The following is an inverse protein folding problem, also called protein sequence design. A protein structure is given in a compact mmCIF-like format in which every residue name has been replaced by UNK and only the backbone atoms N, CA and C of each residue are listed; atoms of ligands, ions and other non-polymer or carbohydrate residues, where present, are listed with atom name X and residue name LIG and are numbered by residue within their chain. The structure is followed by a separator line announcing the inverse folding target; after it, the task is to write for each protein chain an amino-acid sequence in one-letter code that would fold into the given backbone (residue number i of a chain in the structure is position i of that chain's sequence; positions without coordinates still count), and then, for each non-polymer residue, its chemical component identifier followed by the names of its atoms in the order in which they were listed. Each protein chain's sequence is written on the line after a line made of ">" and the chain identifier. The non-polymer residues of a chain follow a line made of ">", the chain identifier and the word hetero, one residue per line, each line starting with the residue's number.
data_IF_405088546339
#
_entry.id   IF_405088546339
#
_cell.length_a   1.000
_cell.length_b   1.000
_cell.length_c   1.000
_cell.angle_alpha   90.00
_cell.angle_beta   90.00
_cell.angle_gamma   90.00
#
_symmetry.space_group_name_H-M   'P 1'
#
loop_
_entity.id
_entity.type
_entity.pdbx_description
1 polymer ?
#
# COMPACT_ATOMS: atom_id res chain seq x y z
N UNK A 1 -0.95 32.31 -5.12
CA UNK A 1 -1.95 31.47 -3.80
C UNK A 1 -2.60 29.93 -3.67
N UNK A 2 -2.38 29.57 -2.08
CA UNK A 2 -2.39 28.11 -2.03
C UNK A 2 -3.81 27.90 -1.96
N UNK A 3 -4.28 26.63 -3.21
CA UNK A 3 -5.59 26.49 -3.37
C UNK A 3 -6.96 25.76 -1.73
N UNK A 4 -8.05 25.66 -1.71
CA UNK A 4 -8.63 25.16 -0.99
C UNK A 4 -7.82 23.65 -0.25
N UNK A 5 -7.93 23.33 0.64
CA UNK A 5 -7.23 22.11 1.26
C UNK A 5 -8.58 21.05 0.89
N UNK A 6 -8.15 19.73 0.56
CA UNK A 6 -9.03 18.48 -0.21
C UNK A 6 -9.87 18.89 -0.75
N UNK A 7 -9.60 19.39 -1.53
CA UNK A 7 -10.55 20.04 -2.85
C UNK A 7 -10.49 18.23 -3.60
N UNK A 8 -11.91 18.51 -4.74
CA UNK A 8 -12.12 17.27 -5.42
C UNK A 8 -11.12 16.37 -6.23
N UNK A 9 -9.96 17.39 -6.43
CA UNK A 9 -8.80 16.81 -7.83
C UNK A 9 -7.65 15.79 -6.46
N UNK A 10 -7.69 16.68 -5.59
CA UNK A 10 -6.31 15.67 -4.38
C UNK A 10 -7.03 14.59 -3.49
N UNK A 11 -8.91 14.53 -3.37
CA UNK A 11 -9.11 13.33 -2.97
C UNK A 11 -9.76 12.47 -4.26
N UNK A 12 -9.93 12.66 -5.33
CA UNK A 12 -9.53 12.08 -6.46
C UNK A 12 -7.90 10.99 -6.33
N UNK A 13 -6.86 12.13 -6.54
CA UNK A 13 -5.99 11.39 -6.49
C UNK A 13 -5.37 10.73 -5.38
N UNK A 14 -5.91 10.66 -4.09
CA UNK A 14 -5.67 10.12 -3.04
C UNK A 14 -6.48 8.74 -3.37
N UNK A 15 -7.83 8.70 -3.97
CA UNK A 15 -8.54 7.18 -4.02
C UNK A 15 -7.73 6.68 -5.13
N UNK A 16 -7.00 7.43 -6.30
CA UNK A 16 -6.26 6.62 -7.37
C UNK A 16 -5.04 6.11 -6.94
N UNK A 17 -4.75 6.99 -5.64
CA UNK A 17 -3.10 6.31 -5.00
C UNK A 17 -3.91 4.63 -4.40
N UNK A 18 -5.15 4.56 -3.61
CA UNK A 18 -5.23 3.62 -3.35
C UNK A 18 -5.72 2.31 -4.62
N UNK A 19 -6.26 2.81 -4.76
CA UNK A 19 -6.75 1.68 -5.86
C UNK A 19 -5.75 1.77 -7.42
N UNK A 20 -5.33 2.50 -8.31
CA UNK A 20 -4.44 2.16 -9.23
C UNK A 20 -3.04 1.66 -8.76
N UNK A 21 -2.60 2.64 -7.68
CA UNK A 21 -0.89 2.53 -7.28
C UNK A 21 -1.29 1.41 -6.96
N UNK A 22 -2.26 0.72 -6.11
CA UNK A 22 -2.04 -0.36 -5.24
C UNK A 22 -1.76 -1.87 -6.57
N UNK A 23 -2.78 -1.47 -7.45
CA UNK A 23 -2.70 -2.70 -8.82
C UNK A 23 -1.31 -2.77 -8.95
N UNK A 24 -0.70 -2.02 -9.34
CA UNK A 24 0.84 -1.41 -9.79
C UNK A 24 1.63 -2.25 -8.92
N UNK A 25 1.84 -1.96 -7.23
CA UNK A 25 2.11 -2.17 -6.19
C UNK A 25 2.25 -3.73 -6.36
N UNK A 26 1.44 -4.50 -6.23
CA UNK A 26 1.01 -6.23 -6.00
C UNK A 26 1.36 -6.49 -7.80
N UNK A 27 1.64 -6.08 -8.97
CA UNK A 27 2.14 -6.93 -10.07
C UNK A 27 3.18 -6.43 -9.92
N UNK A 28 3.83 -5.41 -9.41
CA UNK A 28 5.58 -5.25 -8.81
C UNK A 28 6.19 -6.07 -8.14
N UNK A 29 5.30 -6.35 -7.52
CA UNK A 29 5.56 -7.60 -6.46
C UNK A 29 5.75 -9.26 -6.65
N UNK A 30 5.42 -9.42 -8.23
CA UNK A 30 4.82 -10.50 -8.92
C UNK A 30 2.92 -11.23 -8.49
N UNK A 31 2.58 -10.33 -8.24
CA UNK A 31 1.28 -11.19 -8.46
C UNK A 31 0.33 -10.26 -9.81
N UNK A 32 0.21 -11.36 -10.34
CA UNK A 32 -0.79 -10.73 -11.33
C UNK A 32 -2.36 -10.90 -11.61
N UNK A 33 -3.02 -9.86 -11.20
CA UNK A 33 -4.77 -10.14 -10.99
C UNK A 33 -4.81 -10.17 -12.65
N UNK A 34 -6.31 -11.50 -12.82
CA UNK A 34 -6.86 -11.14 -13.93
C UNK A 34 -7.36 -10.04 -14.54
N UNK A 35 -8.15 -9.66 -15.56
CA UNK A 35 -9.01 -8.71 -16.02
C UNK A 35 -10.24 -8.33 -14.96
N UNK A 36 -10.63 -9.59 -14.16
CA UNK A 36 -12.17 -9.71 -13.67
C UNK A 36 -11.94 -9.04 -12.77
N UNK A 37 -10.52 -9.60 -12.18
CA UNK A 37 -10.21 -9.57 -10.51
C UNK A 37 -9.58 -7.75 -10.20
N UNK A 38 -9.05 -7.38 -11.35
CA UNK A 38 -8.88 -6.23 -11.41
C UNK A 38 -9.61 -5.06 -11.83
N UNK A 39 -10.51 -5.42 -12.58
CA UNK A 39 -12.21 -4.41 -12.69
C UNK A 39 -13.00 -4.29 -11.68
N UNK A 40 -13.09 -5.23 -10.93
CA UNK A 40 -13.76 -5.54 -9.43
C UNK A 40 -13.16 -4.97 -8.50
N UNK A 41 -11.52 -4.66 -8.04
CA UNK A 41 -11.00 -4.32 -7.13
C UNK A 41 -10.82 -2.83 -7.46
N UNK A 42 -10.95 -2.50 -8.80
CA UNK A 42 -11.24 -1.03 -9.55
C UNK A 42 -12.66 -0.51 -8.96
N UNK A 43 -14.01 -1.19 -9.31
CA UNK A 43 -15.32 -1.21 -8.88
C UNK A 43 -15.77 -0.90 -7.67
N UNK A 44 -14.68 -1.52 -6.70
CA UNK A 44 -14.74 -1.39 -5.17
C UNK A 44 -14.10 0.25 -5.05
N UNK A 45 -12.93 -0.04 -5.53
CA UNK A 45 -12.93 1.60 -4.87
C UNK A 45 -13.26 3.35 -5.51
N UNK A 46 -14.01 2.60 -6.81
CA UNK A 46 -14.93 3.68 -7.38
C UNK A 46 -16.26 3.96 -6.83
N UNK A 47 -16.85 3.12 -5.70
CA UNK A 47 -17.95 2.74 -5.03
C UNK A 47 -17.03 3.55 -3.56
N UNK A 48 -16.04 3.08 -3.29
CA UNK A 48 -15.24 4.29 -1.99
C UNK A 48 -15.58 5.39 -2.67
N UNK A 49 -15.07 5.97 -3.59
CA UNK A 49 -14.84 7.32 -3.75
C UNK A 49 -16.15 7.88 -4.26
N UNK A 50 -17.06 7.12 -4.58
CA UNK A 50 -18.19 8.05 -5.09
C UNK A 50 -19.33 8.11 -3.31
N UNK A 51 -18.75 7.15 -2.19
CA UNK A 51 -19.16 7.43 -0.90
C UNK A 51 -18.85 8.66 -0.18
N UNK A 52 -17.32 8.86 -0.75
CA UNK A 52 -16.95 10.19 -0.09
C UNK A 52 -17.46 11.58 -0.92
N UNK A 53 -17.51 11.54 -1.84
CA UNK A 53 -18.06 12.48 -2.51
C UNK A 53 -17.46 12.79 -3.55
N UNK A 54 -16.77 11.92 -4.26
CA UNK A 54 -15.56 12.59 -5.60
C UNK A 54 -17.05 12.67 -6.81
N UNK A 55 -16.50 13.80 -7.63
CA UNK A 55 -17.71 13.91 -8.55
C UNK A 55 -17.27 12.85 -10.09
N UNK A 56 -18.08 11.94 -10.26
CA UNK A 56 -18.17 10.62 -10.73
C UNK A 56 -17.06 10.82 -12.11
N UNK A 57 -16.75 11.97 -12.67
CA UNK A 57 -15.97 12.34 -13.90
C UNK A 57 -14.23 11.95 -13.86
N UNK A 58 -13.88 11.77 -12.09
CA UNK A 58 -13.05 11.51 -11.38
C UNK A 58 -12.71 9.92 -11.06
N UNK A 59 -13.54 9.33 -11.21
CA UNK A 59 -14.00 7.92 -10.69
C UNK A 59 -13.59 6.89 -11.48
N UNK A 60 -12.77 6.41 -11.54
CA UNK A 60 -12.30 5.25 -12.33
C UNK A 60 -12.99 3.72 -12.68
N UNK A 61 -13.32 3.01 -13.70
CA UNK A 61 -13.77 2.05 -13.73
C UNK A 61 -12.99 0.62 -14.51
N UNK A 62 -12.05 1.86 -15.84
CA UNK A 62 -10.90 0.78 -16.28
C UNK A 62 -9.23 1.16 -15.68
N UNK A 63 -8.87 0.10 -16.17
CA UNK A 63 -7.20 0.30 -15.66
C UNK A 63 -6.35 1.39 -16.66
N UNK A 64 -7.18 1.11 -17.89
CA UNK A 64 -6.30 2.27 -19.10
C UNK A 64 -6.94 4.04 -17.94
N UNK A 65 -7.96 4.25 -17.64
CA UNK A 65 -8.14 5.47 -17.06
C UNK A 65 -7.50 5.53 -15.86
N UNK A 66 -6.95 4.97 -15.42
CA UNK A 66 -6.06 4.94 -14.26
C UNK A 66 -4.83 5.40 -14.42
N UNK A 67 -4.46 4.44 -15.55
CA UNK A 67 -3.10 4.68 -16.11
C UNK A 67 -2.98 5.99 -16.96
N UNK A 68 -3.79 6.90 -17.42
CA UNK A 68 -4.28 8.15 -17.58
C UNK A 68 -3.84 9.34 -16.52
N UNK A 69 -4.89 8.98 -15.69
CA UNK A 69 -5.18 10.02 -14.27
C UNK A 69 -3.70 9.81 -13.43
N UNK A 70 -2.56 9.27 -13.54
CA UNK A 70 -1.50 8.70 -13.04
C UNK A 70 -0.40 9.34 -13.47
N UNK A 71 -0.77 9.18 -15.07
CA UNK A 71 0.48 10.28 -15.85
C UNK A 71 0.57 11.66 -15.62
N UNK A 72 -0.91 12.14 -15.50
CA UNK A 72 -0.96 13.50 -15.30
C UNK A 72 -0.38 13.78 -13.77
N UNK A 73 -0.74 13.01 -12.65
CA UNK A 73 -0.90 12.86 -11.20
C UNK A 73 0.78 13.64 -10.87
N UNK A 74 1.65 12.77 -12.10
CA UNK A 74 3.37 13.33 -12.14
C UNK A 74 3.34 14.60 -12.26
N UNK A 75 2.87 15.53 -12.87
CA UNK A 75 2.93 17.08 -13.54
C UNK A 75 1.96 17.82 -12.32
N UNK A 76 1.38 17.44 -11.81
CA UNK A 76 0.42 17.97 -11.05
C UNK A 76 0.93 18.07 -9.41
N UNK A 77 1.29 16.72 -8.97
CA UNK A 77 1.81 16.61 -7.43
C UNK A 77 2.64 17.29 -7.01
N UNK A 78 2.97 18.12 -6.13
CA UNK A 78 4.08 19.36 -6.04
C UNK A 78 5.44 18.06 -5.23
N UNK A 79 6.52 18.99 -5.49
CA UNK A 79 7.71 18.13 -4.97
C UNK A 79 7.62 17.80 -3.81
N UNK A 80 8.45 16.74 -2.83
CA UNK A 80 8.39 16.67 -1.49
C UNK A 80 9.45 17.81 -0.97
N UNK A 81 9.23 17.94 0.26
CA UNK A 81 9.57 19.04 1.03
C UNK A 81 9.45 18.69 2.45
N UNK A 82 10.14 19.73 3.50
CA UNK A 82 10.33 19.27 4.73
C UNK A 82 9.06 18.24 5.47
N UNK A 83 7.93 18.71 5.73
CA UNK A 83 7.02 17.78 5.80
C UNK A 83 6.74 16.48 5.72
N UNK A 84 6.76 16.41 4.11
CA UNK A 84 7.26 14.51 3.38
C UNK A 84 8.61 14.44 3.93
N UNK A 85 9.47 14.20 4.10
CA UNK A 85 10.50 13.93 4.86
C UNK A 85 10.13 13.76 6.18
N UNK A 86 9.16 14.82 7.00
CA UNK A 86 9.23 14.38 8.50
C UNK A 86 8.17 13.38 8.41
N UNK A 87 7.02 13.10 7.91
CA UNK A 87 6.02 12.24 7.81
C UNK A 87 6.39 10.82 7.19
N UNK A 88 7.77 10.92 6.24
CA UNK A 88 8.51 9.52 5.94
C UNK A 88 9.12 9.51 6.96
N UNK A 89 9.85 9.64 7.63
CA UNK A 89 11.05 9.03 8.86
C UNK A 89 9.62 8.80 9.80
N UNK A 90 8.83 9.45 10.35
CA UNK A 90 7.94 8.69 11.15
C UNK A 90 7.55 7.17 10.58
N UNK A 91 6.52 7.19 10.10
CA UNK A 91 6.07 6.01 9.24
C UNK A 91 6.78 4.97 9.18
N UNK A 92 8.76 5.05 8.67
CA UNK A 92 9.86 4.11 8.53
C UNK A 92 9.82 3.71 9.96
N UNK A 93 9.21 4.41 10.60
CA UNK A 93 9.04 3.85 12.18
C UNK A 93 8.12 2.76 12.86
N UNK A 94 7.11 2.33 11.73
CA UNK A 94 6.29 1.78 12.66
C UNK A 94 6.84 -0.03 12.45
N UNK A 95 7.33 -0.17 11.94
CA UNK A 95 7.52 -1.58 12.67
C UNK A 95 8.33 -1.92 13.88
N UNK A 96 8.55 -0.88 14.35
CA UNK A 96 8.89 -0.75 15.37
C UNK A 96 7.68 -0.85 17.27
N UNK A 97 6.61 -0.55 16.29
CA UNK A 97 4.93 -0.35 17.31
C UNK A 97 4.37 -1.08 17.14
N UNK A 98 5.14 -2.60 16.65
CA UNK A 98 4.49 -3.53 16.46
C UNK A 98 4.64 -4.32 17.76
N UNK A 99 3.63 -5.27 17.87
CA UNK A 99 3.86 -5.87 18.92
C UNK A 99 4.52 -7.61 18.15
N UNK A 100 5.50 -7.84 18.91
CA UNK A 100 6.34 -8.88 18.35
C UNK A 100 6.41 -10.00 20.21
N UNK A 101 5.56 -11.33 19.85
CA UNK A 101 5.65 -12.43 20.59
C UNK A 101 6.82 -12.62 21.12
N UNK A 102 8.20 -12.53 20.15
CA UNK A 102 9.56 -13.69 20.93
C UNK A 102 10.87 -12.95 19.92
N UNK A 103 11.63 -12.30 20.61
CA UNK A 103 12.83 -11.88 20.32
C UNK A 103 12.61 -10.19 19.75
N UNK A 104 11.86 -9.27 20.28
CA UNK A 104 11.77 -8.55 20.12
C UNK A 104 12.61 -7.69 18.95
N UNK A 105 13.87 -7.21 19.73
CA UNK A 105 14.53 -6.46 19.35
C UNK A 105 15.38 -7.05 18.10
N UNK A 106 15.16 -7.97 17.75
CA UNK A 106 16.24 -8.06 16.83
C UNK A 106 14.62 -8.63 15.63
N UNK A 107 13.90 -8.83 16.22
CA UNK A 107 12.49 -9.30 14.67
C UNK A 107 12.18 -7.49 14.28
N UNK A 108 12.50 -6.83 15.15
CA UNK A 108 12.18 -5.29 14.90
C UNK A 108 13.47 -4.44 14.37
N UNK A 109 14.75 -5.01 14.54
CA UNK A 109 15.09 -4.20 13.47
C UNK A 109 15.28 -4.80 11.82
N UNK A 110 15.08 -6.48 11.90
CA UNK A 110 14.87 -7.16 10.96
C UNK A 110 13.79 -6.50 9.91
N UNK A 111 12.72 -6.62 10.59
CA UNK A 111 11.40 -6.18 9.83
C UNK A 111 11.65 -4.78 9.24
N UNK A 112 12.33 -3.67 10.78
CA UNK A 112 12.61 -1.93 9.92
C UNK A 112 13.47 -2.20 8.33
N UNK A 113 14.79 -2.81 8.22
CA UNK A 113 15.52 -3.49 6.83
C UNK A 113 14.29 -3.84 6.13
N UNK A 114 13.68 -4.94 6.05
CA UNK A 114 12.85 -5.34 5.16
C UNK A 114 11.84 -3.96 4.56
N UNK A 115 11.25 -3.11 5.92
CA UNK A 115 10.49 -2.20 5.03
C UNK A 115 10.92 -0.95 4.28
N UNK A 116 12.20 -1.05 4.74
CA UNK A 116 13.13 0.02 3.64
C UNK A 116 13.99 -0.73 2.89
N UNK A 117 13.95 -1.53 2.35
CA UNK A 117 14.84 -2.67 1.32
C UNK A 117 13.28 -2.28 0.68
N UNK A 118 11.98 -2.61 0.95
CA UNK A 118 10.68 -2.65 0.02
C UNK A 118 10.73 -1.56 -0.20
N UNK A 119 10.51 -0.73 0.62
CA UNK A 119 10.30 0.36 0.26
C UNK A 119 11.41 1.29 -0.87
N UNK A 120 12.74 1.39 -1.00
CA UNK A 120 13.85 1.24 -1.54
C UNK A 120 13.12 0.69 -3.21
N UNK A 121 12.58 -0.29 -3.05
CA UNK A 121 12.31 -1.28 -4.70
C UNK A 121 11.40 -0.10 -5.33
N UNK A 122 10.14 0.18 -4.71
CA UNK A 122 9.29 1.21 -4.79
C UNK A 122 9.58 2.49 -5.72
N UNK A 123 10.49 3.51 -4.46
CA UNK A 123 10.60 4.83 -4.74
C UNK A 123 12.13 5.20 -5.16
N UNK A 124 12.90 4.31 -4.98
CA UNK A 124 13.97 3.88 -5.81
C UNK A 124 15.41 4.92 -4.85
N UNK A 125 16.21 4.49 -4.84
CA UNK A 125 17.77 5.32 -4.14
C UNK A 125 17.29 6.96 -4.20
N UNK A 126 17.19 7.43 -5.19
CA UNK A 126 17.19 9.33 -5.00
C UNK A 126 16.07 9.32 -4.21
N UNK A 127 15.13 9.03 -4.10
CA UNK A 127 13.64 9.58 -3.56
C UNK A 127 13.88 8.94 -1.70
N UNK A 128 14.35 8.40 -1.43
CA UNK A 128 14.60 7.48 -0.26
C UNK A 128 15.47 8.52 0.27
N UNK A 129 16.32 9.30 -0.30
CA UNK A 129 17.86 10.34 0.40
C UNK A 129 16.74 11.27 0.57
N UNK A 130 15.86 11.73 -0.23
CA UNK A 130 15.39 13.20 -0.46
C UNK A 130 14.22 12.55 0.77
N UNK A 131 13.93 11.93 1.47
CA UNK A 131 13.19 11.98 2.46
C UNK A 131 13.85 11.31 3.60
N UNK A 132 15.50 11.32 3.93
CA UNK A 132 16.20 11.48 4.89
C UNK A 132 16.21 9.97 5.33
N UNK A 133 15.58 9.23 4.81
CA UNK A 133 15.96 7.64 4.93
C UNK A 133 16.81 6.72 4.45
N UNK A 134 17.83 5.90 5.40
CA UNK A 134 18.99 5.52 4.76
C UNK A 134 18.75 3.98 3.47
N UNK A 135 19.39 4.56 2.52
CA UNK A 135 19.19 3.47 1.29
C UNK A 135 20.03 2.74 1.83
N UNK A 136 19.58 1.37 1.28
CA UNK A 136 20.23 -0.35 1.27
C UNK A 136 20.74 -0.13 -0.02
N UNK A 137 21.80 -1.37 0.30
CA UNK A 137 22.50 -1.95 -0.74
C UNK A 137 22.38 -2.31 -2.34
N UNK A 138 20.95 -2.61 -1.88
CA UNK A 138 20.31 -3.46 -2.34
C UNK A 138 18.56 -3.75 -1.62
N UNK A 139 17.60 -4.08 -2.81
CA UNK A 139 16.46 -3.99 -2.33
C UNK A 139 16.25 -5.77 -2.19
N UNK A 140 17.07 -6.52 -1.61
CA UNK A 140 16.76 -7.75 -1.60
C UNK A 140 15.56 -8.56 -1.35
N UNK A 141 14.78 -8.18 -0.05
CA UNK A 141 13.83 -8.62 0.39
C UNK A 141 12.40 -8.27 -0.96
N UNK A 142 13.26 -7.28 -1.48
CA UNK A 142 11.80 -7.14 -2.29
C UNK A 142 11.89 -7.89 -3.49
N UNK A 143 13.37 -8.38 -4.29
CA UNK A 143 13.52 -9.43 -5.39
C UNK A 143 13.21 -10.48 -4.80
N UNK A 144 13.01 -11.18 -3.52
CA UNK A 144 12.91 -12.16 -2.75
C UNK A 144 11.70 -12.40 -3.07
N UNK A 145 10.71 -11.31 -2.36
CA UNK A 145 9.10 -11.11 -2.47
C UNK A 145 8.22 -11.55 -3.92
N UNK A 146 9.22 -10.85 -4.89
CA UNK A 146 8.89 -10.70 -5.84
C UNK A 146 8.72 -11.88 -6.84
N UNK A 147 9.72 -12.85 -6.52
CA UNK A 147 10.39 -14.21 -7.26
C UNK A 147 9.52 -15.14 -6.37
N UNK A 148 9.28 -15.16 -5.48
CA UNK A 148 8.22 -15.68 -4.03
C UNK A 148 7.04 -16.19 -4.76
N UNK A 149 6.35 -14.87 -4.98
CA UNK A 149 4.92 -14.54 -5.59
C UNK A 149 4.99 -14.73 -6.79
N UNK A 150 5.89 -14.44 -7.88
CA UNK A 150 5.60 -15.09 -8.96
C UNK A 150 5.64 -16.58 -9.14
N UNK A 151 6.49 -17.44 -8.34
CA UNK A 151 6.41 -18.75 -8.22
C UNK A 151 5.10 -19.22 -7.74
N UNK A 152 4.64 -18.61 -6.47
CA UNK A 152 3.82 -19.37 -5.82
C UNK A 152 2.29 -19.00 -6.33
N UNK A 153 1.68 -17.43 -6.52
CA UNK A 153 1.08 -17.33 -7.59
C UNK A 153 0.56 -17.60 -9.08
N UNK A 154 1.44 -18.22 -9.82
CA UNK A 154 1.64 -18.61 -10.91
C UNK A 154 1.32 -19.98 -11.03
N UNK A 155 2.14 -20.77 -9.98
CA UNK A 155 1.67 -22.10 -9.67
C UNK A 155 0.87 -22.73 -9.40
N UNK A 156 -0.28 -21.46 -8.16
CA UNK A 156 -1.55 -21.71 -7.81
C UNK A 156 -2.34 -21.53 -8.91
N UNK A 157 -2.66 -20.86 -10.07
CA UNK A 157 -3.33 -21.01 -11.20
C UNK A 157 -4.01 -22.37 -11.60
N UNK A 158 -2.26 -23.35 -11.80
CA UNK A 158 -2.41 -24.32 -12.44
C UNK A 158 -2.65 -25.47 -11.31
N UNK A 159 -2.90 -25.11 -9.97
CA UNK A 159 -3.47 -26.27 -8.82
C UNK A 159 -4.10 -25.78 -8.28
N UNK A 160 -5.76 -26.13 -8.54
CA UNK A 160 -7.11 -25.83 -7.80
C UNK A 160 -7.04 -25.91 -5.96
N UNK A 161 -6.43 -26.70 -5.47
CA UNK A 161 -5.99 -26.72 -4.12
C UNK A 161 -4.94 -25.91 -3.74
N UNK A 162 -3.95 -25.59 -4.49
CA UNK A 162 -3.31 -24.54 -4.40
C UNK A 162 -3.51 -23.20 -3.65
N UNK A 163 -4.41 -22.72 -4.73
CA UNK A 163 -5.39 -21.27 -4.65
C UNK A 163 -6.39 -21.05 -3.73
N UNK A 164 -7.25 -22.30 -3.45
CA UNK A 164 -8.21 -22.34 -2.87
C UNK A 164 -7.51 -21.86 -0.67
N UNK A 165 -6.29 -22.93 -0.64
CA UNK A 165 -5.64 -22.69 0.22
C UNK A 165 -4.58 -21.41 0.10
N UNK A 166 -4.15 -20.66 -0.64
CA UNK A 166 -3.82 -19.15 -0.98
C UNK A 166 -5.27 -18.23 -0.10
N UNK A 167 -6.50 -18.36 -0.67
CA UNK A 167 -7.89 -17.47 -0.44
C UNK A 167 -8.29 -17.69 0.84
N UNK A 168 -8.11 -18.69 1.21
CA UNK A 168 -8.67 -19.33 2.73
C UNK A 168 -7.73 -18.82 3.74
N UNK A 169 -5.92 -18.65 3.41
CA UNK A 169 -4.94 -18.15 4.43
C UNK A 169 -5.28 -16.12 4.00
N UNK A 170 -5.36 -16.11 2.87
CA UNK A 170 -5.97 -14.17 2.51
C UNK A 170 -6.76 -14.08 3.36
N UNK A 171 -7.81 -14.55 3.87
CA UNK A 171 -9.42 -13.92 4.65
C UNK A 171 -8.65 -14.44 5.78
N UNK A 172 -8.35 -15.45 6.42
CA UNK A 172 -7.41 -15.51 7.63
C UNK A 172 -6.85 -13.93 8.07
N UNK A 173 -5.85 -13.63 7.55
CA UNK A 173 -5.05 -12.43 6.97
C UNK A 173 -5.91 -11.14 7.72
N UNK A 174 -6.88 -11.02 6.55
CA UNK A 174 -7.89 -9.87 6.51
C UNK A 174 -8.19 -10.23 7.92
N UNK A 175 -9.09 -11.11 8.28
CA UNK A 175 -10.00 -11.27 9.41
C UNK A 175 -9.06 -11.03 11.32
N UNK A 176 -7.82 -11.30 10.77
CA UNK A 176 -6.73 -11.09 11.83
C UNK A 176 -6.92 -9.49 11.80
N UNK A 177 -5.98 -8.57 10.75
CA UNK A 177 -6.04 -7.48 10.46
C UNK A 177 -7.54 -6.78 11.14
N UNK A 178 -8.48 -7.17 10.52
CA UNK A 178 -10.45 -6.65 11.49
C UNK A 178 -10.10 -6.75 12.95
N UNK A 179 -9.94 -7.81 13.58
CA UNK A 179 -9.84 -8.17 14.87
C UNK A 179 -8.76 -7.13 15.89
N UNK A 180 -7.68 -6.76 14.89
CA UNK A 180 -6.08 -5.94 15.40
C UNK A 180 -6.92 -4.48 15.15
N UNK A 181 -7.49 -3.95 14.39
CA UNK A 181 -7.52 -2.73 14.53
C UNK A 181 -9.18 -2.45 15.69
N UNK A 182 -9.69 -3.58 15.57
CA UNK A 182 -11.15 -3.34 16.31
C UNK A 182 -10.57 -3.64 17.53
N UNK A 183 -9.88 -3.97 18.17
CA UNK A 183 -9.17 -4.54 19.82
C UNK A 183 -8.59 -2.70 19.87
N UNK A 184 -7.60 -1.98 18.63
CA UNK A 184 -7.15 -1.20 19.40
C UNK A 184 -8.07 0.31 19.27
N UNK A 185 -9.16 0.44 18.29
CA UNK A 185 -10.05 1.18 18.17
C UNK A 185 -10.92 0.81 19.88
N UNK A 186 -11.22 -0.16 20.24
CA UNK A 186 -11.96 -0.14 21.62
C UNK A 186 -10.65 0.56 22.43
N UNK A 187 -9.52 0.25 22.26
CA UNK A 187 -8.12 0.60 23.46
C UNK A 187 -8.62 2.16 23.55
N UNK A 188 -8.52 2.79 22.36
CA UNK A 188 -8.37 4.24 22.05
C UNK A 188 -9.62 5.19 22.54
N UNK A 189 -10.55 4.12 22.09
CA UNK A 189 -11.92 4.85 22.92
C UNK A 189 -11.78 5.15 24.54
N UNK A 190 -11.20 3.73 25.07
CA UNK A 190 -11.65 3.51 26.36
C UNK A 190 -10.31 4.77 27.37
N UNK A 191 -9.38 5.21 26.30
CA UNK A 191 -8.24 6.05 26.47
C UNK A 191 -8.68 7.70 26.56
N UNK A 192 -9.99 8.05 25.77
CA UNK A 192 -10.69 9.42 25.68
C UNK A 192 -11.85 9.49 26.63
N UNK A 193 -12.17 8.52 27.65
CA UNK A 193 -13.14 8.60 28.70
C UNK A 193 -12.37 8.35 29.98
N UNK A 194 -11.33 9.08 30.48
CA UNK A 194 -10.30 9.06 31.64
C UNK A 194 -9.81 10.34 31.49
#
# INVERSE_FOLDING_TARGET
>A
MWGVPINQFDLAMTNLAFSSVVLLGIRALGIFPNKQESENFLHFWHYVGWLMGIDEKWLIEKESEGWKLLYWMRFVHPKSDASSAALGASLSKEPFERQYKYLRPLQQKLAYRQHLELTQFFIGKKRMHKLGLKPQSAAWFAYYLLTRNLVLYTGAKHVPGLNQKLQEKGRAIQKLGLALYQSKAKQLASMHQQ
#
